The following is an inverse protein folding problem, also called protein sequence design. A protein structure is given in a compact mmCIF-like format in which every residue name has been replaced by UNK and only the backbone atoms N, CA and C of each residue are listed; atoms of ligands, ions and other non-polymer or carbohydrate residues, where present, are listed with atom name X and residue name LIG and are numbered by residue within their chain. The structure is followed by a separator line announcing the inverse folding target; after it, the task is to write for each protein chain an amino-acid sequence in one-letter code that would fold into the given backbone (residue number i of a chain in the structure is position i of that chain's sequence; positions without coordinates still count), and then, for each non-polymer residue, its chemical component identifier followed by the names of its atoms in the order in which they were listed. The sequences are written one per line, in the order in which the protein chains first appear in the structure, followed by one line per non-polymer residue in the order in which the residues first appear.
data_IF_478397880476
#
_entry.id   IF_478397880476
#
_cell.length_a   1.000
_cell.length_b   1.000
_cell.length_c   1.000
_cell.angle_alpha   90.00
_cell.angle_beta   90.00
_cell.angle_gamma   90.00
#
_symmetry.space_group_name_H-M   'P 1'
#
loop_
_entity.id
_entity.type
_entity.pdbx_description
1 polymer ?
#
# COMPACT_ATOMS: atom_id res chain seq x y z
N UNK A 1 2.64 6.96 -20.49
CA UNK A 1 2.37 6.06 -19.44
C UNK A 1 3.52 5.20 -18.60
N UNK A 2 3.64 5.33 -17.02
CA UNK A 2 4.75 4.95 -16.63
C UNK A 2 5.69 4.11 -16.51
N UNK A 3 6.25 4.34 -16.36
CA UNK A 3 7.40 3.38 -16.17
C UNK A 3 7.55 1.97 -14.95
N UNK A 4 5.98 1.85 -14.71
CA UNK A 4 6.00 1.02 -13.57
C UNK A 4 6.53 -0.65 -14.22
N UNK A 5 6.80 -1.07 -12.86
CA UNK A 5 7.30 -2.62 -13.49
C UNK A 5 6.33 -3.29 -11.99
N UNK A 6 5.49 -3.69 -12.72
CA UNK A 6 4.35 -5.03 -11.66
C UNK A 6 4.31 -6.51 -12.24
N UNK A 7 4.49 -7.12 -11.32
CA UNK A 7 4.65 -8.69 -11.32
C UNK A 7 3.90 -9.37 -11.57
N UNK A 8 3.71 -10.47 -12.70
CA UNK A 8 2.39 -11.08 -13.05
C UNK A 8 1.60 -11.30 -11.91
N UNK A 9 2.37 -12.06 -10.76
CA UNK A 9 1.70 -12.56 -9.71
C UNK A 9 1.09 -11.02 -8.60
N UNK A 10 1.00 -10.21 -8.79
CA UNK A 10 1.09 -9.32 -7.86
C UNK A 10 -0.88 -8.78 -8.73
N UNK A 11 -1.97 -8.29 -7.08
CA UNK A 11 -2.86 -8.46 -7.72
C UNK A 11 -3.54 -6.77 -7.70
N UNK A 12 -4.01 -6.20 -8.75
CA UNK A 12 -3.68 -5.04 -8.47
C UNK A 12 -5.26 -4.56 -8.71
N UNK A 13 -6.08 -4.07 -7.78
CA UNK A 13 -7.75 -4.21 -7.87
C UNK A 13 -7.51 -2.75 -8.55
N UNK A 14 -9.30 -3.31 -9.43
CA UNK A 14 -8.91 -1.45 -10.03
C UNK A 14 -9.80 -0.23 -9.69
N UNK A 15 -9.38 0.33 -9.62
CA UNK A 15 -9.34 1.70 -9.07
C UNK A 15 -7.87 2.45 -8.12
N UNK A 16 -6.98 1.38 -7.94
CA UNK A 16 -5.84 1.77 -7.38
C UNK A 16 -5.05 2.89 -8.45
N UNK A 17 -4.42 3.66 -7.99
CA UNK A 17 -3.71 4.39 -8.85
C UNK A 17 -2.12 4.34 -8.25
N UNK A 18 -1.32 3.78 -9.82
CA UNK A 18 0.24 3.51 -9.44
C UNK A 18 0.68 4.59 -10.11
N UNK A 19 1.72 5.05 -9.62
CA UNK A 19 2.29 6.90 -9.91
C UNK A 19 3.69 6.12 -10.91
N UNK A 20 4.37 7.16 -11.85
CA UNK A 20 5.68 6.73 -12.08
C UNK A 20 6.56 6.00 -11.59
N UNK A 21 7.21 4.99 -12.22
CA UNK A 21 8.55 4.43 -12.03
C UNK A 21 8.10 3.31 -10.75
N UNK A 22 6.43 3.13 -9.79
CA UNK A 22 6.05 2.09 -9.00
C UNK A 22 6.70 0.82 -9.66
N UNK A 23 7.53 0.25 -8.30
CA UNK A 23 7.77 -1.12 -8.72
C UNK A 23 6.93 -1.97 -7.95
N UNK A 24 6.32 -3.02 -8.18
CA UNK A 24 5.55 -3.78 -7.18
C UNK A 24 5.75 -5.71 -7.35
N UNK A 25 6.39 -5.97 -6.38
CA UNK A 25 7.10 -7.57 -6.80
C UNK A 25 6.05 -8.55 -6.72
N UNK A 26 6.38 -9.74 -6.77
CA UNK A 26 5.45 -10.60 -6.52
C UNK A 26 4.77 -11.20 -5.34
N UNK A 27 3.69 -11.42 -5.62
CA UNK A 27 2.59 -11.97 -5.24
C UNK A 27 1.92 -10.39 -3.71
N UNK A 28 2.04 -9.47 -4.13
CA UNK A 28 1.72 -8.23 -3.73
C UNK A 28 0.13 -8.48 -4.20
N UNK A 29 -0.40 -7.57 -2.96
CA UNK A 29 -1.50 -7.19 -3.41
C UNK A 29 -2.15 -5.68 -2.75
N UNK A 30 -2.74 -5.31 -3.82
CA UNK A 30 -3.01 -3.17 -3.47
C UNK A 30 -4.89 -3.16 -4.07
N UNK A 31 -5.51 -2.76 -2.88
CA UNK A 31 -6.18 -2.54 -3.23
C UNK A 31 -6.92 -1.53 -3.57
N UNK A 32 -8.29 -1.19 -4.13
CA UNK A 32 -8.94 -0.50 -5.41
C UNK A 32 -8.72 1.41 -4.55
N UNK A 33 -8.42 1.18 -3.37
CA UNK A 33 -8.42 3.01 -3.19
C UNK A 33 -7.13 3.09 -2.53
N UNK A 34 -6.04 2.42 -3.01
CA UNK A 34 -4.68 2.61 -2.50
C UNK A 34 -3.94 3.53 -3.75
N UNK A 35 -3.70 4.55 -3.45
CA UNK A 35 -2.58 5.22 -4.63
C UNK A 35 -1.18 5.35 -4.17
N UNK A 36 -0.11 4.75 -4.83
CA UNK A 36 1.13 4.59 -4.70
C UNK A 36 1.92 5.85 -5.52
N UNK A 37 2.52 6.75 -4.90
CA UNK A 37 3.52 8.31 -5.05
C UNK A 37 4.36 7.39 -6.46
N UNK A 38 5.18 8.04 -7.14
CA UNK A 38 5.86 7.94 -8.21
C UNK A 38 7.31 7.08 -7.30
N UNK A 39 7.86 6.34 -7.95
CA UNK A 39 8.92 5.87 -7.65
C UNK A 39 8.62 4.66 -5.94
N UNK A 40 7.51 4.48 -5.62
CA UNK A 40 7.16 3.63 -4.90
C UNK A 40 7.84 2.17 -5.03
N UNK A 41 8.23 1.71 -4.27
CA UNK A 41 8.66 -0.40 -4.38
C UNK A 41 7.98 -1.04 -3.31
N UNK A 42 7.33 -1.70 -3.55
CA UNK A 42 6.30 -2.77 -2.77
C UNK A 42 7.60 -4.30 -3.33
N UNK A 43 8.26 -4.92 -2.35
CA UNK A 43 9.18 -5.83 -2.38
C UNK A 43 8.16 -7.11 -2.61
N UNK A 44 7.95 -7.85 -2.20
CA UNK A 44 7.47 -9.47 -2.29
C UNK A 44 6.30 -9.58 -1.13
N UNK A 45 5.18 -9.91 -1.43
CA UNK A 45 4.19 -10.30 -0.35
C UNK A 45 3.58 -9.35 0.64
N UNK A 46 3.63 -8.13 -0.29
CA UNK A 46 2.97 -7.00 0.57
C UNK A 46 1.67 -6.90 0.45
N UNK A 47 1.08 -6.24 1.46
CA UNK A 47 -0.30 -5.83 1.27
C UNK A 47 -0.51 -4.57 1.76
N UNK A 48 -0.90 -3.91 0.23
CA UNK A 48 -1.67 -2.42 0.77
C UNK A 48 -2.83 -2.21 0.42
N UNK A 49 -3.80 -2.06 1.70
CA UNK A 49 -4.92 -2.11 1.30
C UNK A 49 -5.77 -1.02 1.93
N UNK A 50 -7.42 -0.68 1.76
CA UNK A 50 -7.79 0.73 2.43
C UNK A 50 -7.54 1.94 1.57
N UNK A 51 -7.79 2.86 2.29
CA UNK A 51 -8.11 4.53 1.88
C UNK A 51 -6.30 4.34 2.21
N UNK A 52 -5.62 4.27 1.86
CA UNK A 52 -4.49 4.35 1.57
C UNK A 52 -3.55 5.00 0.96
N UNK A 53 -2.50 6.21 1.27
CA UNK A 53 -1.73 7.02 0.23
C UNK A 53 -0.05 6.71 0.82
N UNK A 54 0.74 6.07 0.09
CA UNK A 54 1.81 5.75 -0.11
C UNK A 54 2.44 7.34 -0.73
N UNK A 55 3.46 7.90 -0.29
CA UNK A 55 4.14 8.58 -0.58
C UNK A 55 5.66 8.49 -1.43
N UNK A 56 5.74 9.64 -2.29
CA UNK A 56 7.10 9.27 -2.99
C UNK A 56 8.26 8.72 -2.79
N UNK A 57 8.94 7.28 -3.70
CA UNK A 57 10.01 6.96 -3.09
C UNK A 57 10.43 6.03 -2.02
N UNK A 58 8.45 5.40 -1.10
CA UNK A 58 8.84 4.82 -0.12
C UNK A 58 9.08 3.39 -0.81
N UNK A 59 10.14 2.55 0.09
CA UNK A 59 10.00 1.36 0.03
C UNK A 59 9.11 0.37 1.09
N UNK A 60 8.60 -0.77 0.64
CA UNK A 60 8.12 -1.27 1.37
C UNK A 60 8.66 -2.62 1.19
N UNK A 61 9.12 -3.43 2.52
CA UNK A 61 10.28 -4.64 2.54
C UNK A 61 8.68 -5.92 3.09
N UNK A 62 9.22 -6.98 2.42
CA UNK A 62 8.32 -8.49 2.47
C UNK A 62 7.49 -8.20 3.35
N UNK A 63 6.19 -9.02 3.63
CA UNK A 63 5.72 -9.11 4.58
C UNK A 63 4.61 -8.49 5.58
N UNK A 64 4.93 -6.89 5.15
CA UNK A 64 3.94 -5.88 5.44
C UNK A 64 3.17 -5.95 5.05
N UNK A 65 2.02 -5.43 6.21
CA UNK A 65 0.40 -5.34 5.90
C UNK A 65 0.28 -3.66 6.15
N UNK A 66 -0.77 -2.84 5.21
CA UNK A 66 -0.78 -1.52 5.03
C UNK A 66 -1.77 -1.15 4.80
N UNK A 67 -2.75 -1.16 6.00
CA UNK A 67 -4.17 0.14 5.29
C UNK A 67 -5.27 -1.48 5.92
N UNK A 68 -4.87 -2.11 6.44
CA UNK A 68 -5.82 -2.63 7.16
C UNK A 68 -7.02 -2.50 8.08
N UNK A 69 -7.94 -2.84 7.83
CA UNK A 69 -9.06 -2.67 8.73
C UNK A 69 -8.40 -3.11 10.32
N UNK A 70 -8.95 -1.89 11.44
CA UNK A 70 -8.20 -2.30 12.56
C UNK A 70 -9.27 -3.27 13.16
N UNK A 71 -8.38 -3.96 14.08
CA UNK A 71 -9.13 -5.23 14.76
C UNK A 71 -10.15 -4.53 15.74
N UNK A 72 -10.27 -3.09 15.92
CA UNK A 72 -10.47 -2.69 17.19
C UNK A 72 -12.53 -2.90 16.92
N UNK A 73 -13.14 -3.75 18.60
CA UNK A 73 -14.21 -3.51 18.61
C UNK A 73 -15.28 -2.54 18.22
N UNK A 74 -14.93 -1.71 18.40
CA UNK A 74 -15.16 -0.09 18.58
C UNK A 74 -15.09 0.12 17.08
N UNK A 75 -14.50 -0.51 16.18
CA UNK A 75 -14.82 0.33 14.61
C UNK A 75 -16.28 0.23 13.96
N UNK A 76 -16.52 1.06 13.49
CA UNK A 76 -18.01 1.03 13.08
C UNK A 76 -18.20 1.22 11.48
N UNK A 77 -16.81 0.99 10.94
CA UNK A 77 -16.99 1.35 9.32
C UNK A 77 -16.82 2.92 8.99
N UNK A 78 -16.32 3.33 9.88
CA UNK A 78 -16.08 4.77 9.89
C UNK A 78 -15.18 4.88 8.74
N UNK A 79 -14.97 6.07 7.92
CA UNK A 79 -14.40 5.77 6.91
C UNK A 79 -12.55 6.76 7.47
N UNK A 80 -11.50 5.28 7.34
CA UNK A 80 -10.55 5.54 8.02
C UNK A 80 -9.25 5.64 6.85
N UNK A 81 -8.59 6.77 7.23
CA UNK A 81 -7.46 6.83 6.02
C UNK A 81 -5.91 6.74 6.40
N UNK A 82 -5.33 6.16 5.53
CA UNK A 82 -3.84 6.21 6.28
C UNK A 82 -3.10 6.94 5.31
N UNK A 83 -2.00 7.80 5.37
CA UNK A 83 -1.31 8.90 4.59
C UNK A 83 0.48 8.70 5.53
N UNK A 84 1.03 7.80 3.95
CA UNK A 84 2.17 7.62 4.61
C UNK A 84 3.02 8.62 3.50
N UNK A 85 4.15 9.40 4.15
CA UNK A 85 5.10 10.45 3.94
C UNK A 85 6.08 9.69 2.96
N UNK A 86 6.62 10.78 1.99
CA UNK A 86 8.12 10.25 1.13
C UNK A 86 8.98 9.61 1.90
N UNK A 87 9.57 8.86 1.16
CA UNK A 87 10.75 8.10 1.42
C UNK A 87 11.24 7.55 2.63
N UNK A 88 9.86 7.33 3.21
CA UNK A 88 10.38 5.83 4.36
C UNK A 88 10.45 4.77 3.52
N UNK A 89 11.28 3.67 4.87
CA UNK A 89 11.63 2.75 4.48
C UNK A 89 10.46 1.57 5.66
N UNK A 90 9.84 0.47 5.17
CA UNK A 90 8.52 0.49 5.73
C UNK A 90 9.32 -1.54 5.72
N UNK A 91 10.34 -1.51 7.24
CA UNK A 91 10.37 -2.81 7.15
C UNK A 91 9.92 -4.34 7.00
N UNK A 92 10.11 -5.29 7.37
CA UNK A 92 9.47 -6.75 7.23
C UNK A 92 8.20 -6.62 8.38
N UNK A 93 7.33 -7.14 8.30
CA UNK A 93 6.40 -7.71 9.01
C UNK A 93 5.99 -7.02 9.96
N UNK A 94 5.72 -5.40 9.46
CA UNK A 94 5.49 -4.21 9.50
C UNK A 94 3.75 -4.21 9.54
N UNK A 95 3.29 -4.13 10.72
CA UNK A 95 1.71 -3.58 10.25
C UNK A 95 1.24 -2.20 10.76
N UNK A 96 0.79 -1.63 9.73
CA UNK A 96 0.28 -0.10 9.61
C UNK A 96 -1.18 -0.16 9.33
N UNK A 97 -2.07 0.52 10.45
CA UNK A 97 -3.66 0.59 10.45
C UNK A 97 -3.84 1.91 9.98
N UNK A 98 -5.09 2.24 9.51
CA UNK A 98 -5.74 3.74 9.13
C UNK A 98 -6.20 3.70 10.89
N UNK A 99 -6.18 5.56 11.16
CA UNK A 99 -6.88 5.76 12.50
C UNK A 99 -8.04 5.64 12.68
N UNK A 100 -8.64 5.83 13.44
CA UNK A 100 -10.51 6.14 13.48
C UNK A 100 -10.46 7.30 14.59
N UNK A 101 -11.51 7.65 13.82
CA UNK A 101 -11.78 8.91 14.75
C UNK A 101 -12.73 9.22 15.82
#
# INVERSE_FOLDING_TARGET
MSDSRIHPSAVIEPGAQIGAGVEIGPFCVVGAQVSLAAGVVLKSHVVVTGETVVGPDTVIFPFASIGEIPQDLKFRGERARLEIGARNRIREYVTMNPGTE
#
